data_IF_184985840798
#
_entry.id   IF_184985840798
#
_cell.length_a   1.000
_cell.length_b   1.000
_cell.length_c   1.000
_cell.angle_alpha   90.00
_cell.angle_beta   90.00
_cell.angle_gamma   90.00
#
_symmetry.space_group_name_H-M   'P 1'
#
loop_
_entity.id
_entity.type
_entity.pdbx_description
1 polymer ?
#
# COMPACT_ATOMS: atom_id res chain seq x y z
N UNK A 1 10.64 -53.59 31.25
CA UNK A 1 10.64 -54.86 31.43
C UNK A 1 9.67 -55.08 32.70
N UNK A 2 8.89 -56.63 32.90
CA UNK A 2 7.78 -56.77 33.20
C UNK A 2 6.19 -56.31 33.22
N UNK A 3 5.41 -56.99 32.49
CA UNK A 3 5.05 -58.35 31.99
C UNK A 3 3.79 -58.77 33.23
N UNK A 4 2.93 -59.33 32.77
CA UNK A 4 1.60 -60.26 33.53
C UNK A 4 0.58 -59.27 33.64
N UNK A 5 -1.09 -60.10 33.40
CA UNK A 5 -1.77 -60.67 32.59
C UNK A 5 -2.92 -60.71 33.33
N UNK A 6 -4.01 -60.48 32.24
CA UNK A 6 -5.07 -60.99 31.85
C UNK A 6 -5.94 -62.09 32.72
N UNK A 7 -7.44 -62.10 32.70
CA UNK A 7 -8.14 -63.19 32.92
C UNK A 7 -9.86 -62.21 32.56
N UNK A 8 -10.47 -62.41 32.29
CA UNK A 8 -11.48 -63.56 31.18
C UNK A 8 -12.82 -63.80 31.57
N UNK A 9 -13.91 -64.17 30.19
CA UNK A 9 -15.00 -64.97 29.89
C UNK A 9 -16.31 -63.84 30.39
N UNK A 10 -17.44 -64.21 29.66
CA UNK A 10 -18.07 -65.39 28.64
C UNK A 10 -19.64 -64.06 28.28
N UNK A 11 -19.99 -64.49 27.13
CA UNK A 11 -21.02 -65.36 26.23
C UNK A 11 -22.50 -65.43 27.44
N UNK A 12 -24.08 -65.28 26.90
CA UNK A 12 -24.43 -65.29 25.68
C UNK A 12 -25.98 -64.71 25.75
N UNK A 13 -26.83 -64.20 24.94
CA UNK A 13 -28.05 -64.57 23.49
C UNK A 13 -29.29 -65.17 24.05
N UNK A 14 -30.10 -64.61 23.05
CA UNK A 14 -31.33 -65.14 23.07
C UNK A 14 -31.63 -63.64 22.52
N UNK A 15 -32.91 -63.49 21.06
CA UNK A 15 -33.57 -64.16 20.59
C UNK A 15 -34.99 -63.91 21.15
N UNK A 16 -35.87 -62.90 19.91
CA UNK A 16 -37.68 -63.04 20.21
C UNK A 16 -37.61 -62.71 18.79
N UNK A 17 -38.89 -63.24 18.39
CA UNK A 17 -39.54 -63.26 17.03
C UNK A 17 -40.49 -62.55 16.51
N UNK A 18 -40.56 -62.17 14.89
CA UNK A 18 -41.18 -61.24 13.80
C UNK A 18 -43.08 -61.50 14.34
N UNK A 19 -43.79 -61.38 13.44
CA UNK A 19 -44.02 -60.29 11.95
C UNK A 19 -45.09 -59.52 12.16
N UNK A 20 -45.20 -59.19 11.04
CA UNK A 20 -46.45 -57.99 10.18
C UNK A 20 -46.06 -57.29 8.73
N UNK A 21 -46.80 -57.59 8.10
CA UNK A 21 -46.48 -57.06 6.42
C UNK A 21 -47.40 -55.91 5.93
N UNK A 22 -46.75 -55.22 4.75
CA UNK A 22 -47.35 -54.91 4.08
C UNK A 22 -48.01 -53.60 3.58
N UNK A 23 -47.27 -52.66 2.71
CA UNK A 23 -47.91 -52.09 2.01
C UNK A 23 -46.75 -50.50 0.84
N UNK A 24 -46.85 -50.88 -0.27
CA UNK A 24 -46.53 -50.59 -1.32
C UNK A 24 -47.02 -49.11 -1.52
N UNK A 25 -45.91 -48.61 -1.74
CA UNK A 25 -46.07 -46.50 -2.22
C UNK A 25 -45.12 -46.31 -3.24
N UNK A 26 -46.14 -45.84 -4.28
CA UNK A 26 -45.60 -45.47 -5.82
C UNK A 26 -45.22 -44.20 -5.17
N UNK A 27 -44.27 -43.30 -5.27
CA UNK A 27 -44.12 -42.03 -5.77
C UNK A 27 -42.92 -40.95 -5.54
N UNK A 28 -42.25 -40.77 -6.27
CA UNK A 28 -41.40 -39.22 -6.54
C UNK A 28 -40.19 -39.47 -6.39
N UNK A 29 -38.91 -39.69 -7.36
CA UNK A 29 -37.77 -39.32 -7.39
C UNK A 29 -37.46 -37.88 -7.73
N UNK A 30 -38.26 -37.29 -7.35
CA UNK A 30 -38.20 -35.28 -8.08
C UNK A 30 -37.44 -34.43 -7.11
N UNK A 31 -38.04 -34.70 -5.55
CA UNK A 31 -37.80 -32.96 -5.14
C UNK A 31 -36.21 -33.48 -4.53
N UNK A 32 -35.89 -34.22 -4.00
CA UNK A 32 -34.72 -34.68 -3.02
C UNK A 32 -33.43 -34.04 -4.10
N UNK A 33 -33.88 -34.59 -5.67
CA UNK A 33 -32.76 -34.65 -6.54
C UNK A 33 -32.80 -33.14 -6.71
N UNK A 34 -33.92 -32.37 -7.16
CA UNK A 34 -33.97 -30.92 -7.15
C UNK A 34 -33.25 -29.66 -6.30
N UNK A 35 -33.69 -30.41 -4.94
CA UNK A 35 -32.94 -29.56 -3.75
C UNK A 35 -31.17 -29.64 -3.76
N UNK A 36 -30.97 -30.81 -3.65
CA UNK A 36 -29.43 -31.12 -3.80
C UNK A 36 -28.69 -30.62 -5.10
N UNK A 37 -28.91 -30.53 -6.44
CA UNK A 37 -28.82 -29.48 -7.19
C UNK A 37 -28.99 -28.19 -7.10
N UNK A 38 -29.67 -28.01 -6.52
CA UNK A 38 -29.72 -26.53 -5.95
C UNK A 38 -28.72 -25.66 -4.95
N UNK A 39 -28.47 -26.97 -3.68
CA UNK A 39 -27.66 -26.60 -3.06
C UNK A 39 -26.12 -26.54 -3.23
N UNK A 40 -25.51 -27.55 -4.17
CA UNK A 40 -24.46 -27.69 -4.99
C UNK A 40 -24.22 -26.33 -5.80
N UNK A 41 -25.17 -25.74 -6.50
CA UNK A 41 -25.28 -24.43 -7.10
C UNK A 41 -25.37 -23.18 -6.34
N UNK A 42 -25.63 -23.46 -5.89
CA UNK A 42 -25.65 -22.20 -4.48
C UNK A 42 -24.35 -22.50 -3.29
N UNK A 43 -23.73 -23.38 -3.55
CA UNK A 43 -22.03 -23.76 -3.02
C UNK A 43 -21.35 -23.13 -4.03
N UNK A 44 -21.43 -23.65 -5.12
CA UNK A 44 -20.49 -23.47 -6.58
C UNK A 44 -20.32 -21.65 -6.84
N UNK A 45 -21.81 -21.11 -6.78
CA UNK A 45 -21.90 -19.56 -7.05
C UNK A 45 -21.18 -19.19 -5.92
N UNK A 46 -21.41 -19.48 -4.14
CA UNK A 46 -20.71 -18.81 -3.19
C UNK A 46 -18.81 -19.51 -3.23
N UNK A 47 -18.47 -20.03 -4.09
CA UNK A 47 -17.13 -20.26 -3.97
C UNK A 47 -16.55 -19.72 -5.09
N UNK A 48 -17.09 -19.50 -6.23
CA UNK A 48 -17.70 -18.60 -7.62
C UNK A 48 -16.90 -17.11 -6.96
N UNK A 49 -18.16 -16.67 -6.27
CA UNK A 49 -17.67 -15.42 -5.91
C UNK A 49 -16.44 -14.87 -4.76
N UNK A 50 -16.52 -16.32 -3.40
CA UNK A 50 -15.60 -16.04 -2.64
C UNK A 50 -14.33 -15.90 -3.57
N UNK A 51 -14.10 -16.81 -4.47
CA UNK A 51 -13.19 -16.96 -5.34
C UNK A 51 -12.52 -16.00 -5.70
N UNK A 52 -13.60 -15.15 -6.68
CA UNK A 52 -13.64 -13.77 -7.19
C UNK A 52 -12.98 -12.80 -6.43
N UNK A 53 -13.41 -12.42 -4.73
CA UNK A 53 -13.13 -11.72 -4.18
C UNK A 53 -11.70 -11.58 -3.92
N UNK A 54 -10.86 -12.86 -3.70
CA UNK A 54 -9.36 -13.51 -3.47
C UNK A 54 -8.88 -13.04 -4.00
N UNK A 55 -9.22 -13.47 -5.53
CA UNK A 55 -8.19 -13.04 -6.57
C UNK A 55 -8.15 -11.12 -7.05
N UNK A 56 -9.32 -10.44 -6.63
CA UNK A 56 -9.31 -8.84 -6.97
C UNK A 56 -8.51 -8.04 -5.67
N UNK A 57 -8.38 -8.86 -4.68
CA UNK A 57 -7.70 -8.08 -3.76
C UNK A 57 -5.90 -8.76 -4.09
N UNK A 58 -5.22 -9.90 -4.50
CA UNK A 58 -4.02 -9.78 -5.62
C UNK A 58 -3.78 -8.92 -6.05
N UNK A 59 -4.20 -8.01 -6.63
CA UNK A 59 -3.78 -7.34 -7.95
C UNK A 59 -3.53 -5.41 -7.84
N UNK A 60 -4.26 -5.58 -6.19
CA UNK A 60 -4.20 -4.30 -5.00
C UNK A 60 -2.09 -4.63 -4.08
N UNK A 61 -1.50 -4.12 -4.45
CA UNK A 61 -0.73 -4.09 -3.62
C UNK A 61 -0.99 -3.82 -2.19
N UNK A 62 -0.03 -5.12 -0.87
CA UNK A 62 -1.09 -5.14 0.54
C UNK A 62 -0.38 -3.97 1.17
N UNK A 63 0.37 -3.40 0.84
CA UNK A 63 1.08 -2.17 1.66
C UNK A 63 0.10 -1.29 1.87
N UNK A 64 -0.53 -1.42 2.85
CA UNK A 64 -1.52 0.33 3.29
C UNK A 64 -0.68 1.52 3.68
N UNK A 65 0.58 1.28 4.35
CA UNK A 65 1.46 2.03 4.78
C UNK A 65 2.09 2.83 3.46
N UNK A 66 2.14 2.24 2.41
CA UNK A 66 2.64 2.88 1.06
C UNK A 66 1.60 4.08 0.43
N UNK A 67 0.73 4.17 0.72
CA UNK A 67 -0.27 4.80 0.05
C UNK A 67 -0.48 6.34 0.49
N UNK A 68 -0.14 6.63 1.65
CA UNK A 68 0.76 7.68 2.44
C UNK A 68 1.33 8.90 1.75
N UNK A 69 2.91 7.83 1.40
CA UNK A 69 3.59 8.32 0.18
C UNK A 69 3.09 8.50 -1.08
N UNK A 70 2.01 8.36 -1.33
CA UNK A 70 1.87 8.63 -2.51
C UNK A 70 1.07 10.02 -2.57
N UNK A 71 -0.23 9.98 -1.92
CA UNK A 71 -0.94 10.89 -1.35
C UNK A 71 -0.76 12.38 -1.08
N UNK A 72 -0.01 12.03 0.08
CA UNK A 72 0.17 13.24 1.01
C UNK A 72 1.11 14.52 0.08
N UNK A 73 2.10 14.12 -0.44
CA UNK A 73 2.78 14.62 -1.54
C UNK A 73 2.16 15.30 -2.26
N UNK A 74 1.11 14.53 -3.16
CA UNK A 74 0.20 14.71 -4.24
C UNK A 74 -0.77 16.29 -3.45
N UNK A 75 -1.34 15.49 -2.49
CA UNK A 75 -2.08 16.89 -1.88
C UNK A 75 -1.45 18.31 -1.70
N UNK A 76 -0.33 18.12 -0.88
CA UNK A 76 0.77 19.14 -0.62
C UNK A 76 0.99 20.06 -2.44
N UNK A 77 0.95 19.27 -3.00
CA UNK A 77 1.18 19.58 -4.37
C UNK A 77 -0.03 20.39 -4.75
N UNK A 78 -1.13 19.66 -4.77
CA UNK A 78 -2.37 21.15 -5.19
C UNK A 78 -2.70 22.05 -4.21
N UNK A 79 -1.98 21.98 -2.91
CA UNK A 79 -2.39 23.28 -2.62
C UNK A 79 -1.47 24.13 -3.01
N UNK A 80 -0.86 24.12 -3.30
CA UNK A 80 0.19 25.11 -4.57
C UNK A 80 -0.09 25.63 -5.62
N UNK A 81 -1.42 25.26 -5.88
CA UNK A 81 -1.77 25.19 -7.33
C UNK A 81 -3.62 25.64 -7.75
N UNK A 82 -3.73 26.33 -8.78
CA UNK A 82 -4.68 26.37 -9.66
C UNK A 82 -5.43 25.25 -9.77
N UNK A 83 -6.90 25.35 -9.75
CA UNK A 83 -7.70 24.09 -10.57
C UNK A 83 -6.65 23.86 -11.93
N UNK A 84 -6.27 22.43 -12.24
CA UNK A 84 -5.82 21.77 -13.68
C UNK A 84 -5.94 20.58 -13.52
N UNK A 85 -7.10 20.53 -14.71
CA UNK A 85 -7.13 19.12 -15.08
C UNK A 85 -6.33 18.23 -15.19
N UNK A 86 -4.93 18.69 -16.02
CA UNK A 86 -3.93 18.12 -16.29
C UNK A 86 -2.80 17.77 -15.19
N UNK A 87 -2.95 18.48 -14.04
CA UNK A 87 -2.75 18.06 -12.88
C UNK A 87 -3.36 16.78 -12.07
N UNK A 88 -4.77 17.31 -11.91
CA UNK A 88 -5.44 15.52 -11.99
C UNK A 88 -5.04 14.65 -12.47
N UNK A 89 -5.04 14.66 -13.57
CA UNK A 89 -4.56 13.59 -14.42
C UNK A 89 -3.02 12.97 -14.25
N UNK A 90 -2.06 13.95 -13.95
CA UNK A 90 -1.03 13.80 -13.40
C UNK A 90 -1.14 12.74 -11.65
N UNK A 91 -1.80 13.34 -11.33
CA UNK A 91 -2.36 12.57 -9.98
C UNK A 91 -2.94 11.60 -9.80
N UNK A 92 -3.71 10.97 -11.20
CA UNK A 92 -4.45 9.40 -11.49
C UNK A 92 -3.18 8.86 -11.92
N UNK A 93 -2.42 9.51 -12.74
CA UNK A 93 -1.22 8.49 -13.40
C UNK A 93 -0.02 8.13 -12.19
N UNK A 94 0.10 9.43 -11.15
CA UNK A 94 0.96 8.71 -10.10
C UNK A 94 0.75 8.06 -8.86
N UNK A 95 -0.40 7.91 -8.99
CA UNK A 95 -1.17 6.81 -7.58
C UNK A 95 -1.54 5.29 -9.07
N UNK A 96 -1.66 4.99 -10.15
CA UNK A 96 -1.46 3.94 -10.65
C UNK A 96 0.10 3.58 -10.80
N UNK A 97 0.71 4.28 -11.31
CA UNK A 97 2.12 4.29 -11.28
C UNK A 97 3.01 3.08 -10.25
N UNK A 98 2.14 3.25 -8.80
CA UNK A 98 2.81 2.55 -7.85
C UNK A 98 2.75 0.89 -8.07
N UNK A 99 1.39 0.50 -8.17
CA UNK A 99 1.45 -0.83 -8.23
C UNK A 99 1.84 -1.41 -9.60
N UNK A 100 2.26 -0.65 -10.82
CA UNK A 100 3.28 -0.67 -11.95
C UNK A 100 4.80 -1.31 -11.08
N UNK A 101 5.39 -0.51 -10.37
CA UNK A 101 6.66 -0.15 -9.30
C UNK A 101 6.51 -1.04 -8.87
N UNK A 102 5.94 -1.78 -7.75
CA UNK A 102 5.60 -2.94 -6.68
C UNK A 102 5.38 -4.34 -7.56
N UNK A 103 4.62 -4.62 -8.41
CA UNK A 103 4.98 -6.02 -8.98
C UNK A 103 5.54 -5.83 -9.81
N UNK A 104 5.80 -5.02 -10.74
CA UNK A 104 7.23 -5.06 -11.97
C UNK A 104 8.72 -4.96 -10.98
N UNK A 105 8.42 -4.59 -10.00
CA UNK A 105 9.82 -4.32 -9.51
C UNK A 105 10.05 -6.04 -8.90
N UNK A 106 9.00 -6.76 -8.35
CA UNK A 106 9.33 -8.15 -7.63
C UNK A 106 9.21 -8.77 -9.05
N UNK A 107 9.02 -8.38 -9.90
CA UNK A 107 8.64 -9.54 -10.50
C UNK A 107 10.50 -9.59 -11.59
N UNK A 108 11.20 -8.38 -11.56
CA UNK A 108 12.59 -7.97 -12.13
C UNK A 108 13.46 -8.20 -11.09
N UNK A 109 12.81 -8.25 -9.82
CA UNK A 109 13.84 -8.49 -8.94
C UNK A 109 13.88 -10.04 -8.60
N UNK A 110 12.94 -11.00 -8.93
CA UNK A 110 12.71 -12.51 -9.04
C UNK A 110 13.51 -13.15 -10.22
N UNK A 111 13.28 -12.31 -11.22
CA UNK A 111 13.99 -12.36 -12.76
C UNK A 111 15.43 -12.44 -12.52
N UNK A 112 15.68 -11.60 -12.02
CA UNK A 112 17.47 -11.02 -11.87
C UNK A 112 18.05 -12.09 -10.88
N UNK A 113 17.25 -12.35 -9.45
CA UNK A 113 17.82 -12.97 -8.42
C UNK A 113 17.92 -14.82 -9.28
N UNK A 114 16.97 -15.14 -9.50
CA UNK A 114 16.80 -16.75 -10.34
C UNK A 114 17.42 -16.78 -11.76
N UNK A 115 18.01 -15.56 -12.67
CA UNK A 115 18.91 -15.78 -14.21
C UNK A 115 17.55 -15.99 -14.60
N UNK A 116 16.43 -16.13 -14.55
CA UNK A 116 15.39 -16.61 -15.35
C UNK A 116 13.88 -15.92 -15.52
N UNK A 117 13.22 -16.01 -16.29
CA UNK A 117 11.72 -15.92 -16.06
C UNK A 117 10.96 -16.82 -15.58
N UNK A 118 10.37 -17.09 -14.17
CA UNK A 118 10.19 -18.41 -13.66
C UNK A 118 8.75 -17.93 -13.17
N UNK A 119 8.55 -18.94 -13.64
CA UNK A 119 6.72 -19.24 -12.83
C UNK A 119 6.38 -17.79 -12.24
N UNK A 120 6.99 -17.87 -11.34
CA UNK A 120 6.66 -16.55 -10.17
C UNK A 120 6.85 -15.17 -10.79
N UNK A 121 7.79 -14.82 -11.26
CA UNK A 121 8.32 -13.92 -12.14
C UNK A 121 7.57 -13.04 -13.29
N UNK A 122 6.86 -14.58 -13.65
CA UNK A 122 6.21 -14.14 -15.10
C UNK A 122 4.37 -14.03 -14.40
N UNK A 123 3.90 -14.31 -13.09
CA UNK A 123 2.82 -14.06 -12.08
C UNK A 123 2.62 -12.78 -11.90
N UNK A 124 3.97 -12.20 -11.05
CA UNK A 124 4.26 -11.31 -10.94
C UNK A 124 4.03 -10.43 -11.90
N UNK A 125 4.77 -10.30 -13.26
CA UNK A 125 4.21 -9.23 -14.13
C UNK A 125 2.93 -9.42 -14.78
N UNK A 126 2.69 -10.92 -15.01
CA UNK A 126 1.12 -10.64 -15.24
C UNK A 126 0.24 -9.47 -14.41
N UNK A 127 0.53 -9.28 -13.56
CA UNK A 127 -0.55 -8.65 -12.46
C UNK A 127 -0.10 -7.19 -12.31
N UNK A 128 1.42 -7.02 -12.91
CA UNK A 128 1.06 -5.21 -13.38
C UNK A 128 1.29 -5.04 -14.93
N UNK A 129 0.61 -5.82 -15.75
CA UNK A 129 0.15 -5.32 -16.45
C UNK A 129 -1.34 -4.59 -17.21
N UNK A 130 -2.43 -5.25 -16.27
CA UNK A 130 -3.38 -4.30 -16.35
C UNK A 130 -2.92 -2.47 -15.64
N UNK A 131 -2.11 -2.69 -14.77
CA UNK A 131 -2.15 -1.32 -13.96
C UNK A 131 -0.93 -0.41 -15.09
N UNK A 132 0.28 -1.12 -16.04
CA UNK A 132 0.71 -0.70 -17.02
C UNK A 132 -0.21 0.03 -17.88
N UNK A 133 -1.13 -1.00 -18.44
CA UNK A 133 -1.94 -0.54 -19.66
C UNK A 133 -2.91 0.58 -19.01
N UNK A 134 -3.10 1.03 -18.02
CA UNK A 134 -3.81 1.90 -17.21
C UNK A 134 -3.35 2.93 -17.06
N UNK A 135 -1.51 2.97 -16.71
CA UNK A 135 -0.81 4.02 -16.83
C UNK A 135 -0.12 4.61 -17.88
N UNK A 136 -0.71 3.51 -19.05
CA UNK A 136 -0.04 4.29 -20.61
C UNK A 136 -1.17 5.16 -21.06
N UNK A 137 -2.66 4.66 -20.74
CA UNK A 137 -3.67 5.22 -20.77
C UNK A 137 -3.77 6.79 -20.49
N UNK A 138 -3.40 6.53 -19.30
CA UNK A 138 -3.14 8.40 -18.20
C UNK A 138 -1.68 8.98 -18.48
N UNK A 139 -0.76 8.14 -18.91
CA UNK A 139 0.28 8.70 -18.89
C UNK A 139 0.58 9.30 -20.63
N UNK A 140 0.91 8.76 -21.88
CA UNK A 140 0.60 8.82 -22.94
C UNK A 140 -0.43 10.41 -23.53
N UNK A 141 -1.57 11.01 -22.68
CA UNK A 141 -1.86 12.48 -23.01
C UNK A 141 -1.55 13.17 -22.46
N UNK A 142 -0.67 12.69 -21.00
CA UNK A 142 0.26 13.38 -19.93
C UNK A 142 1.20 14.45 -20.90
N UNK A 143 1.97 12.90 -21.56
CA UNK A 143 3.44 13.64 -22.29
C UNK A 143 3.10 13.89 -23.63
N UNK A 144 1.61 13.70 -24.14
CA UNK A 144 1.20 14.32 -25.24
C UNK A 144 1.13 16.34 -25.37
N UNK A 145 0.35 16.30 -23.74
CA UNK A 145 0.15 17.43 -23.19
C UNK A 145 1.00 18.52 -22.80
N UNK A 146 2.29 17.73 -22.28
CA UNK A 146 3.63 18.11 -21.54
C UNK A 146 4.73 17.22 -22.08
N UNK A 147 5.19 16.94 -22.80
CA UNK A 147 6.44 16.02 -23.18
C UNK A 147 7.35 16.13 -22.12
N UNK A 148 7.92 17.09 -21.30
CA UNK A 148 9.19 17.52 -20.21
C UNK A 148 8.77 16.26 -19.00
N UNK A 149 7.08 16.00 -19.23
CA UNK A 149 6.80 14.47 -17.89
C UNK A 149 7.79 13.85 -18.56
N UNK A 150 8.38 13.48 -19.42
CA UNK A 150 9.17 12.32 -20.25
C UNK A 150 10.43 12.32 -18.85
N UNK A 151 11.20 13.38 -18.65
CA UNK A 151 11.98 14.01 -17.69
C UNK A 151 12.08 13.68 -16.28
N UNK A 152 10.55 14.23 -15.89
CA UNK A 152 10.02 13.25 -14.58
C UNK A 152 9.71 12.12 -14.50
N UNK A 153 9.74 11.32 -15.85
CA UNK A 153 9.10 9.95 -15.70
C UNK A 153 10.91 9.07 -15.73
N UNK A 154 11.61 9.55 -16.42
CA UNK A 154 13.29 9.42 -15.98
C UNK A 154 13.78 9.09 -14.78
N UNK A 155 13.56 10.62 -13.80
CA UNK A 155 13.92 10.83 -12.63
C UNK A 155 13.14 10.10 -11.67
N UNK A 156 11.74 9.56 -12.14
CA UNK A 156 11.42 8.93 -11.11
C UNK A 156 11.68 7.02 -10.86
N UNK A 157 12.01 6.81 -12.51
CA UNK A 157 12.14 5.36 -12.83
C UNK A 157 13.92 5.55 -12.39
N UNK A 158 14.66 6.84 -12.33
CA UNK A 158 16.09 6.59 -12.06
C UNK A 158 15.70 6.13 -10.24
N UNK A 159 14.88 6.83 -9.54
CA UNK A 159 14.90 6.74 -7.99
C UNK A 159 14.56 5.47 -7.98
N UNK A 160 13.23 5.61 -8.16
CA UNK A 160 12.99 3.68 -8.55
C UNK A 160 13.64 2.39 -8.63
N UNK A 161 14.78 2.69 -9.42
CA UNK A 161 16.00 1.71 -10.04
C UNK A 161 16.96 1.18 -9.08
N UNK A 162 17.03 3.03 -8.20
CA UNK A 162 17.88 2.62 -6.70
C UNK A 162 17.09 2.21 -5.87
N UNK A 163 16.35 1.74 -5.49
CA UNK A 163 15.14 1.49 -4.37
C UNK A 163 15.52 -0.40 -4.61
N UNK A 164 15.05 -0.72 -6.10
CA UNK A 164 15.16 -1.87 -6.65
C UNK A 164 16.67 -2.58 -6.22
N UNK A 165 17.72 -1.83 -6.69
CA UNK A 165 19.19 -2.23 -6.12
C UNK A 165 19.26 -2.89 -4.58
N UNK A 166 18.89 -1.83 -3.50
CA UNK A 166 18.54 -1.77 -2.18
C UNK A 166 18.15 -3.56 -2.23
N UNK A 167 16.79 -3.61 -3.13
CA UNK A 167 15.77 -4.48 -2.57
C UNK A 167 16.86 -6.19 -3.19
N UNK A 168 17.52 -5.43 -4.07
CA UNK A 168 17.86 -6.64 -4.43
C UNK A 168 19.52 -7.19 -3.82
N UNK A 169 19.96 -6.30 -3.00
CA UNK A 169 21.28 -6.45 -2.21
C UNK A 169 21.16 -7.03 -0.65
N UNK A 170 20.31 -6.37 -0.02
CA UNK A 170 19.35 -6.54 1.40
C UNK A 170 18.42 -7.48 1.23
N UNK A 171 18.06 -8.39 2.34
CA UNK A 171 17.27 -9.63 2.37
C UNK A 171 16.31 -8.80 3.50
N UNK A 172 16.21 -7.95 4.26
CA UNK A 172 14.83 -7.04 5.07
C UNK A 172 14.81 -6.12 4.41
N UNK A 173 13.53 -5.66 4.97
CA UNK A 173 13.19 -3.90 4.48
C UNK A 173 13.87 -2.91 5.21
N UNK A 174 15.11 -2.53 4.27
CA UNK A 174 16.11 -1.69 4.73
C UNK A 174 15.27 -0.28 4.94
N UNK A 175 15.72 0.77 6.00
CA UNK A 175 15.94 1.81 6.42
C UNK A 175 15.93 2.50 4.85
N UNK A 176 16.37 2.63 4.35
CA UNK A 176 17.52 2.85 3.32
C UNK A 176 16.15 2.99 1.73
N UNK A 177 16.16 2.05 1.87
CA UNK A 177 14.65 1.72 1.14
C UNK A 177 13.17 2.89 1.03
N UNK A 178 12.64 2.90 2.84
CA UNK A 178 12.15 3.89 3.18
C UNK A 178 12.28 5.19 3.05
N UNK A 179 13.44 5.75 3.05
CA UNK A 179 14.10 6.90 2.42
C UNK A 179 14.15 7.54 1.12
N UNK A 180 14.59 6.29 0.23
CA UNK A 180 14.53 6.16 -1.10
C UNK A 180 12.97 6.46 -1.75
N UNK A 181 12.20 5.98 -0.95
CA UNK A 181 10.80 6.26 -1.15
C UNK A 181 10.55 7.61 -0.78
N UNK A 182 10.69 8.11 0.24
CA UNK A 182 10.55 9.64 0.50
C UNK A 182 10.98 10.17 -0.63
N UNK A 183 12.11 9.85 -0.77
CA UNK A 183 12.56 11.07 -1.66
C UNK A 183 12.00 11.08 -3.40
N UNK A 184 11.42 9.70 -3.59
CA UNK A 184 10.40 10.11 -4.60
C UNK A 184 9.40 10.60 -3.97
N UNK A 185 8.66 10.01 -3.68
CA UNK A 185 7.52 11.05 -3.33
C UNK A 185 7.40 13.01 -3.29
N UNK A 186 8.85 13.11 -2.56
CA UNK A 186 9.27 14.56 -2.74
C UNK A 186 8.50 15.14 -4.26
N UNK A 187 8.96 14.43 -5.44
CA UNK A 187 9.19 14.83 -6.80
C UNK A 187 7.83 15.26 -7.18
N UNK A 188 6.67 14.86 -6.38
CA UNK A 188 4.88 14.84 -6.99
C UNK A 188 5.01 16.54 -6.49
N UNK A 189 5.59 17.23 -5.27
CA UNK A 189 4.71 18.42 -4.81
C UNK A 189 5.62 19.62 -6.26
N UNK A 190 6.80 19.70 -6.45
CA UNK A 190 7.39 20.54 -7.67
C UNK A 190 6.66 20.43 -9.00
N UNK A 191 6.26 18.72 -9.32
CA UNK A 191 5.78 18.63 -10.61
C UNK A 191 4.41 19.19 -10.96
N UNK A 192 3.79 18.78 -9.66
CA UNK A 192 2.19 19.36 -9.81
C UNK A 192 2.74 21.27 -10.36
N UNK A 193 3.31 21.71 -9.25
CA UNK A 193 3.43 22.96 -9.15
C UNK A 193 3.95 23.07 -10.68
N UNK A 194 4.74 22.77 -10.85
CA UNK A 194 5.51 23.05 -12.48
C UNK A 194 4.46 22.65 -13.70
N UNK A 195 3.52 21.62 -13.90
CA UNK A 195 2.36 21.13 -14.37
C UNK A 195 1.18 22.51 -14.31
N UNK A 196 0.79 23.26 -13.42
CA UNK A 196 0.23 24.57 -13.94
C UNK A 196 0.75 25.69 -13.85
N UNK A 197 1.74 25.86 -14.00
CA UNK A 197 2.73 26.90 -14.73
C UNK A 197 2.67 26.40 -16.18
N UNK A 198 3.23 25.82 -16.27
CA UNK A 198 4.03 25.30 -17.57
C UNK A 198 2.43 25.34 -18.78
N UNK A 199 2.67 26.24 -19.88
CA UNK A 199 1.99 26.46 -20.96
C UNK A 199 2.51 24.95 -21.64
N UNK A 200 1.06 24.87 -22.60
CA UNK A 200 0.95 23.50 -23.71
C UNK A 200 1.66 23.43 -24.87
N UNK A 201 2.50 22.21 -24.84
CA UNK A 201 3.89 22.06 -25.51
C UNK A 201 5.05 21.91 -24.82
N UNK A 202 6.06 21.80 -25.67
CA UNK A 202 7.50 21.63 -25.42
C UNK A 202 7.80 21.73 -24.16
N UNK A 203 9.31 21.76 -24.15
CA UNK A 203 10.41 21.70 -23.11
C UNK A 203 9.46 23.67 -22.08
N UNK A 204 9.36 23.44 -20.99
CA UNK A 204 8.77 24.48 -19.95
C UNK A 204 9.60 25.38 -19.82
N UNK A 205 9.45 26.59 -20.38
CA UNK A 205 10.64 27.86 -19.83
C UNK A 205 9.87 28.17 -18.59
N UNK A 206 10.19 27.21 -16.93
CA UNK A 206 9.78 27.66 -16.33
C UNK A 206 10.38 28.68 -15.39
N UNK A 207 9.45 29.70 -14.27
CA UNK A 207 9.99 30.16 -13.41
C UNK A 207 11.27 29.65 -12.72
N UNK A 208 11.45 30.86 -11.91
CA UNK A 208 12.47 29.87 -10.88
C UNK A 208 11.41 29.73 -9.59
N UNK A 209 11.44 27.88 -9.21
CA UNK A 209 10.59 27.50 -8.19
C UNK A 209 10.62 28.21 -7.19
N UNK A 210 8.91 28.71 -6.49
CA UNK A 210 8.58 29.55 -5.42
C UNK A 210 9.44 28.78 -3.99
N UNK A 211 9.68 29.71 -3.35
CA UNK A 211 10.14 29.24 -2.03
C UNK A 211 9.70 28.91 -0.91
N UNK A 212 7.91 29.36 -1.78
CA UNK A 212 6.81 28.33 -0.45
C UNK A 212 6.99 26.85 -1.07
N UNK A 213 6.54 26.51 -2.57
CA UNK A 213 6.98 25.37 -3.24
C UNK A 213 8.19 24.45 -2.60
N UNK A 214 9.50 25.13 -2.55
CA UNK A 214 10.70 24.47 -1.95
C UNK A 214 10.53 23.72 -0.72
N UNK A 215 9.68 24.84 0.30
CA UNK A 215 9.24 24.49 1.54
C UNK A 215 8.24 23.43 1.91
N UNK A 216 7.38 24.02 1.12
CA UNK A 216 6.25 22.62 1.04
C UNK A 216 6.88 20.91 0.51
N UNK A 217 7.43 21.03 -0.31
CA UNK A 217 8.37 19.88 -0.70
C UNK A 217 9.32 19.52 0.31
N UNK A 218 10.26 20.47 1.06
CA UNK A 218 10.95 20.07 2.25
C UNK A 218 10.46 19.12 3.18
N UNK A 219 8.97 20.12 4.04
CA UNK A 219 8.11 19.98 4.97
C UNK A 219 7.70 18.50 4.59
N UNK A 220 7.09 18.29 3.32
CA UNK A 220 6.63 16.86 2.81
C UNK A 220 7.44 15.88 3.14
N UNK A 221 8.96 16.03 2.72
CA UNK A 221 9.98 15.08 3.04
C UNK A 221 10.31 14.68 4.55
N UNK A 222 10.73 15.95 5.28
CA UNK A 222 10.52 15.83 6.93
C UNK A 222 9.26 15.38 7.16
N UNK A 223 8.41 15.49 7.31
CA UNK A 223 6.78 14.63 7.81
C UNK A 223 6.84 12.86 7.39
N UNK A 224 7.00 12.58 6.04
CA UNK A 224 7.03 11.22 5.71
C UNK A 224 8.53 10.88 6.16
N UNK A 225 9.48 10.99 6.34
CA UNK A 225 10.45 10.76 6.78
C UNK A 225 10.03 10.35 8.72
N UNK A 226 9.56 11.56 9.21
CA UNK A 226 9.27 11.07 10.51
C UNK A 226 8.08 10.37 10.74
N UNK A 227 7.19 10.16 9.81
CA UNK A 227 6.01 8.64 9.94
C UNK A 227 7.31 7.35 9.86
N UNK A 228 8.29 8.05 9.19
CA UNK A 228 9.09 6.08 8.90
C UNK A 228 9.45 5.69 10.46
N UNK A 229 10.29 6.74 10.70
CA UNK A 229 10.96 6.76 12.02
C UNK A 229 9.85 6.26 13.26
N UNK A 230 8.50 7.22 13.51
CA UNK A 230 8.36 6.70 14.11
C UNK A 230 7.14 5.09 13.97
N UNK A 231 6.81 5.12 12.97
CA UNK A 231 6.34 3.68 12.34
C UNK A 231 7.10 2.36 12.75
N UNK A 232 8.35 2.59 12.53
CA UNK A 232 9.68 1.89 12.68
C UNK A 232 9.65 1.69 14.21
N UNK A 233 9.98 2.44 15.43
CA UNK A 233 9.92 2.75 16.69
C UNK A 233 8.63 1.81 17.20
N UNK A 234 7.46 1.89 16.90
CA UNK A 234 6.35 0.92 16.90
C UNK A 234 6.16 -0.92 16.67
N UNK A 235 7.20 -0.33 15.59
CA UNK A 235 6.94 -2.04 14.86
C UNK A 235 8.48 -2.51 14.97
N UNK A 236 9.34 -2.53 14.21
CA UNK A 236 10.55 -3.23 13.88
C UNK A 236 11.64 -3.18 15.29
N UNK A 237 11.44 -2.28 15.61
CA UNK A 237 12.07 -1.08 16.82
C UNK A 237 11.88 -1.03 18.06
N UNK A 238 10.04 -1.80 18.30
CA UNK A 238 9.81 -2.33 18.88
C UNK A 238 10.32 -2.40 20.58
N UNK A 239 10.27 -1.83 21.84
CA UNK A 239 10.92 -1.53 23.04
C UNK A 239 12.47 -0.95 23.02
N UNK A 240 12.91 -0.77 21.41
CA UNK A 240 14.57 0.02 21.76
C UNK A 240 14.02 1.31 22.24
N UNK A 241 14.10 2.08 23.72
CA UNK A 241 14.10 3.11 24.15
C UNK A 241 15.02 4.28 23.62
N UNK A 242 16.16 3.49 23.12
CA UNK A 242 17.12 4.67 21.90
C UNK A 242 16.19 5.11 20.93
N UNK A 243 15.87 4.12 19.73
CA UNK A 243 15.51 4.03 18.94
C UNK A 243 13.89 4.82 18.78
N UNK A 244 12.79 5.19 19.82
CA UNK A 244 12.36 5.66 20.57
C UNK A 244 12.38 6.75 20.50
N UNK A 245 13.44 7.35 21.21
CA UNK A 245 14.05 8.82 21.63
C UNK A 245 14.92 9.52 20.11
N UNK A 246 15.19 8.38 19.45
CA UNK A 246 15.52 9.18 18.12
C UNK A 246 14.10 9.68 17.15
N UNK A 247 12.92 8.85 17.12
CA UNK A 247 11.79 9.37 16.81
C UNK A 247 11.15 10.81 17.01
N UNK A 248 11.65 11.01 18.29
CA UNK A 248 10.85 11.92 19.13
C UNK A 248 11.57 13.17 19.17
N UNK A 249 12.98 12.95 19.20
CA UNK A 249 13.87 14.13 18.77
C UNK A 249 14.10 14.84 17.55
N UNK A 250 13.65 13.73 16.81
CA UNK A 250 13.53 13.74 14.92
C UNK A 250 11.95 14.84 15.08
N UNK A 251 11.03 14.46 15.97
CA UNK A 251 9.82 15.40 15.25
C UNK A 251 10.01 16.38 16.25
N UNK A 252 10.87 16.83 17.59
CA UNK A 252 11.00 18.03 17.99
C UNK A 252 11.97 19.19 16.91
N UNK A 253 13.27 18.23 16.04
CA UNK A 253 13.73 19.22 15.29
C UNK A 253 12.68 19.53 14.17
N UNK A 254 12.17 18.45 13.49
CA UNK A 254 11.29 19.28 12.16
C UNK A 254 9.76 20.46 13.07
N UNK A 255 9.39 20.40 13.82
CA UNK A 255 8.53 21.19 14.64
C UNK A 255 9.48 22.24 14.57
N UNK A 256 10.67 22.78 15.65
CA UNK A 256 11.06 23.94 15.72
C UNK A 256 11.39 24.68 14.36
N UNK A 257 12.31 23.65 13.25
CA UNK A 257 12.52 24.37 12.00
C UNK A 257 11.79 24.50 11.23
N UNK A 258 9.96 23.98 11.17
CA UNK A 258 9.42 24.72 10.09
C UNK A 258 8.25 25.46 10.97
N UNK A 259 8.72 25.42 12.10
CA UNK A 259 7.50 27.07 13.09
C UNK A 259 8.66 28.04 12.83
N UNK A 260 9.58 28.04 12.08
CA UNK A 260 10.38 29.36 11.91
C UNK A 260 10.16 30.00 10.43
N UNK A 261 10.05 28.92 9.70
CA UNK A 261 9.79 28.91 8.21
C UNK A 261 8.36 29.71 8.12
N UNK A 262 7.47 29.43 8.95
CA UNK A 262 5.94 29.68 8.88
C UNK A 262 5.06 29.25 10.19
N UNK A 263 4.65 30.14 10.99
CA UNK A 263 3.87 29.34 11.88
C UNK A 263 2.62 28.45 11.79
N UNK A 264 1.88 28.09 10.59
CA UNK A 264 1.17 27.02 10.05
C UNK A 264 1.52 25.87 9.75
N UNK A 265 2.69 25.48 9.98
CA UNK A 265 3.26 24.25 9.78
C UNK A 265 3.42 23.53 10.94
N UNK A 266 3.00 24.32 12.41
CA UNK A 266 2.84 23.82 13.59
C UNK A 266 1.60 23.10 13.62
N UNK A 267 0.72 23.07 13.09
CA UNK A 267 -0.46 22.40 12.95
C UNK A 267 -0.45 20.92 12.37
N UNK A 268 0.51 20.82 11.70
CA UNK A 268 1.11 19.56 11.25
C UNK A 268 1.88 18.81 12.13
N UNK A 269 2.89 19.67 12.21
CA UNK A 269 4.06 19.03 13.28
C UNK A 269 4.15 18.67 14.58
N UNK A 270 2.81 19.43 14.95
CA UNK A 270 2.72 19.55 16.48
C UNK A 270 1.78 18.08 17.01
N UNK A 271 0.89 17.90 16.33
CA UNK A 271 -0.43 16.28 16.07
C UNK A 271 1.01 15.24 16.21
N UNK A 272 2.30 15.11 14.66
CA UNK A 272 3.35 14.11 14.78
C UNK A 272 3.94 14.57 16.38
N UNK A 273 4.40 15.21 16.63
CA UNK A 273 5.50 14.81 18.00
C UNK A 273 4.40 14.31 18.87
N UNK A 274 3.13 14.98 19.19
CA UNK A 274 1.92 14.52 20.31
C UNK A 274 2.23 13.01 19.82
N UNK A 275 1.99 12.24 18.78
CA UNK A 275 1.94 10.91 19.02
C UNK A 275 2.93 10.42 19.22
N UNK A 276 4.46 10.98 18.39
CA UNK A 276 5.43 10.81 18.96
C UNK A 276 6.01 10.05 20.07
N UNK A 277 5.60 11.03 21.30
CA UNK A 277 5.82 11.09 22.65
C UNK A 277 4.60 10.02 23.33
N UNK A 278 3.21 10.25 22.66
CA UNK A 278 1.93 9.28 23.37
C UNK A 278 2.26 7.93 23.22
N UNK A 279 2.47 7.36 21.89
CA UNK A 279 2.35 5.75 21.54
C UNK A 279 3.76 5.02 21.85
N UNK A 280 2.90 3.78 22.37
CA UNK A 280 4.04 2.89 22.60
C UNK A 280 3.89 1.61 21.55
N UNK A 281 4.76 0.44 21.97
CA UNK A 281 5.02 -1.04 21.26
C UNK A 281 3.61 -1.47 21.49
N UNK A 282 2.91 -2.53 20.65
CA UNK A 282 1.70 -3.01 21.13
C UNK A 282 0.56 -2.89 20.21
N UNK A 283 0.44 -1.81 19.67
CA UNK A 283 -0.47 -1.16 18.64
C UNK A 283 -0.68 -2.31 17.27
N UNK A 284 -1.80 -2.18 16.84
CA UNK A 284 -2.35 -3.33 15.69
C UNK A 284 -1.59 -2.45 14.69
N UNK A 285 -0.73 -2.42 13.76
CA UNK A 285 -0.66 -2.33 12.51
C UNK A 285 -1.76 -1.27 11.76
N UNK A 286 -2.82 -1.74 11.82
CA UNK A 286 -4.37 -1.11 11.27
C UNK A 286 -4.34 -0.04 11.89
N UNK A 287 -4.55 -0.45 13.23
CA UNK A 287 -4.35 1.01 14.35
C UNK A 287 -3.59 2.28 13.87
N UNK A 288 -2.38 1.50 13.63
CA UNK A 288 -1.00 2.55 13.55
C UNK A 288 -1.38 3.36 12.37
N UNK A 289 -1.67 2.51 11.27
CA UNK A 289 -1.64 2.93 10.03
C UNK A 289 -3.30 4.42 9.83
N UNK A 290 -4.63 3.94 10.61
CA UNK A 290 -5.50 4.94 10.93
C UNK A 290 -4.87 6.32 11.40
N UNK A 291 -3.88 5.93 12.76
CA UNK A 291 -3.33 7.51 13.34
C UNK A 291 -2.35 8.18 11.89
N UNK A 292 -1.62 7.36 11.61
CA UNK A 292 -0.95 8.06 10.76
C UNK A 292 -1.83 9.01 9.62
N UNK A 293 -3.08 7.95 8.99
CA UNK A 293 -3.87 8.49 7.99
C UNK A 293 -4.43 10.31 8.94
N UNK A 294 -4.97 10.41 9.96
CA UNK A 294 -5.37 11.45 10.59
C UNK A 294 -3.91 12.66 11.09
N UNK A 295 -3.07 12.07 11.10
CA UNK A 295 -1.75 12.73 11.17
C UNK A 295 -1.34 13.33 9.42
N UNK A 296 -1.56 12.92 8.39
CA UNK A 296 -1.18 13.25 7.23
C UNK A 296 -2.60 14.52 7.13
N UNK A 297 -3.69 14.04 7.32
CA UNK A 297 -4.63 14.83 7.30
C UNK A 297 -4.17 16.26 7.83
N UNK A 298 -3.68 16.90 9.28
CA UNK A 298 -3.83 17.36 9.69
C UNK A 298 -2.25 17.96 8.90
N UNK A 299 -1.45 17.30 8.46
CA UNK A 299 -0.04 17.99 7.80
C UNK A 299 -0.53 18.67 6.75
N UNK A 300 -1.68 18.10 5.57
CA UNK A 300 -2.20 18.58 4.54
C UNK A 300 -3.10 19.67 5.26
N UNK A 301 -3.52 19.88 6.00
CA UNK A 301 -3.82 21.16 6.44
C UNK A 301 -3.46 22.10 6.86
N UNK A 302 -2.05 21.81 7.15
CA UNK A 302 -0.70 23.22 7.36
C UNK A 302 -0.19 23.56 5.99
N UNK A 303 -0.25 22.41 5.04
CA UNK A 303 0.02 23.32 3.62
C UNK A 303 -0.95 23.96 3.13
N UNK A 304 -2.16 23.67 3.57
CA UNK A 304 -2.95 24.93 2.90
C UNK A 304 -3.00 26.01 3.23
N UNK A 305 -2.69 25.76 5.06
CA UNK A 305 -2.99 27.12 5.64
C UNK A 305 -1.20 28.08 5.26
N UNK A 306 -0.45 27.53 4.80
CA UNK A 306 0.77 27.70 4.80
C UNK A 306 1.21 28.21 3.50
N UNK A 307 0.37 27.97 2.28
CA UNK A 307 0.38 28.55 0.98
C UNK A 307 -0.54 29.46 0.79
#
# INVERSE_FOLDING_TARGET
MNVKATSGAGREAAVGDQPGAGAAEESAPTTESESRAAATAATAAAHGTARRRRTWTSYIPPQHGAWAFLVVPLAVGFTTVSFSWVALLFGAAWIVAYPVGYFGGRALATRIRRGSWTRLARREAGRAVPWAVALAVLGVPLVVLRPWLVAVAVVVATIWGVSLLITLRESERALSNDVVLVVLSMVAVPTVWAISVAEPGGWPELPPLPVAVGWATAATGVFLFGTVLHVRSLLREAGNRRFHWLSVGYHVVALVGFALVTPWWVVGFTPALVRAVALRPGLRPAVIGAIESVMSLFFVIAAVLAG
#
